data_IF_813689711855
#
_entry.id   IF_813689711855
#
_cell.length_a   1.000
_cell.length_b   1.000
_cell.length_c   1.000
_cell.angle_alpha   90.00
_cell.angle_beta   90.00
_cell.angle_gamma   90.00
#
_symmetry.space_group_name_H-M   'P 1'
#
loop_
_entity.id
_entity.type
_entity.pdbx_description
1 polymer ?
#
# COMPACT_ATOMS: atom_id res chain seq x y z
N UNK A 1 -23.28 1.07 -8.51
CA UNK A 1 -22.30 1.69 -9.40
C UNK A 1 -21.40 0.92 -10.05
N UNK A 2 -21.14 1.63 -11.44
CA UNK A 2 -21.22 0.92 -12.79
C UNK A 2 -19.66 0.30 -12.79
N UNK A 3 -19.62 -0.99 -13.49
CA UNK A 3 -18.31 -1.88 -14.19
C UNK A 3 -17.33 -1.32 -14.76
N UNK A 4 -17.57 -0.09 -15.43
CA UNK A 4 -16.52 0.75 -15.99
C UNK A 4 -14.97 1.22 -16.06
N UNK A 5 -14.76 1.35 -14.78
CA UNK A 5 -13.16 1.30 -14.74
C UNK A 5 -12.57 0.34 -14.62
N UNK A 6 -12.92 -0.85 -14.70
CA UNK A 6 -11.71 -1.95 -14.57
C UNK A 6 -10.76 -2.48 -15.78
N UNK A 7 -11.31 -1.35 -17.03
CA UNK A 7 -11.18 -2.08 -18.28
C UNK A 7 -10.01 -1.13 -19.20
N UNK A 8 -9.14 0.35 -18.39
CA UNK A 8 -8.32 0.99 -18.98
C UNK A 8 -6.74 0.81 -18.43
N UNK A 9 -6.68 -0.15 -17.65
CA UNK A 9 -4.82 -0.41 -17.57
C UNK A 9 -4.77 -1.59 -18.41
N UNK A 10 -5.51 -2.23 -19.12
CA UNK A 10 -4.47 -3.54 -19.86
C UNK A 10 -4.35 -3.04 -21.25
N UNK A 11 -4.49 -1.72 -21.83
CA UNK A 11 -3.82 -1.48 -23.19
C UNK A 11 -2.62 -0.62 -23.38
N UNK A 12 -1.95 -0.34 -22.26
CA UNK A 12 -0.87 -0.12 -22.66
C UNK A 12 0.43 -0.77 -22.17
N UNK A 13 0.11 -2.27 -22.56
CA UNK A 13 1.00 -3.23 -22.34
C UNK A 13 1.64 -3.87 -24.21
N UNK A 14 1.10 -3.11 -25.14
CA UNK A 14 0.53 -3.33 -26.57
C UNK A 14 2.06 -3.15 -27.61
N UNK A 15 2.87 -2.30 -27.40
CA UNK A 15 3.67 -1.85 -28.09
C UNK A 15 4.82 -1.11 -27.21
N UNK A 16 5.83 -1.88 -26.76
CA UNK A 16 7.31 -1.46 -26.84
C UNK A 16 8.03 -1.98 -27.42
N UNK A 17 9.08 -1.85 -28.32
CA UNK A 17 10.44 -2.59 -28.71
C UNK A 17 11.12 -3.20 -28.20
N UNK A 18 11.20 -4.46 -27.68
CA UNK A 18 12.10 -5.08 -27.05
C UNK A 18 13.78 -4.76 -27.60
N UNK A 19 14.15 -4.10 -27.64
CA UNK A 19 15.56 -3.47 -28.11
C UNK A 19 16.41 -4.03 -27.03
N UNK A 20 17.69 -4.54 -26.89
CA UNK A 20 18.44 -5.20 -26.01
C UNK A 20 19.49 -3.96 -25.25
N UNK A 21 19.30 -4.45 -23.92
CA UNK A 21 20.14 -3.73 -22.81
C UNK A 21 19.50 -3.72 -21.82
N UNK A 22 19.61 -4.82 -20.94
CA UNK A 22 18.75 -4.84 -19.58
C UNK A 22 19.70 -4.20 -18.46
N UNK A 23 19.44 -3.63 -17.86
CA UNK A 23 20.25 -2.74 -16.60
C UNK A 23 19.81 -3.37 -15.55
N UNK A 24 20.64 -3.88 -14.37
CA UNK A 24 20.83 -4.44 -13.02
C UNK A 24 19.98 -3.72 -12.72
N UNK A 25 18.80 -4.90 -11.88
CA UNK A 25 17.45 -4.63 -10.97
C UNK A 25 18.39 -3.29 -9.78
N UNK A 26 17.68 -2.60 -9.54
CA UNK A 26 18.56 -2.15 -8.36
C UNK A 26 18.03 -1.74 -6.87
N UNK A 27 18.65 -2.32 -6.09
CA UNK A 27 17.88 -2.14 -4.30
C UNK A 27 18.07 -0.85 -3.52
N UNK A 28 19.26 0.34 -4.33
CA UNK A 28 18.97 1.47 -3.85
C UNK A 28 18.53 2.37 -4.58
N UNK A 29 16.88 2.97 -3.68
CA UNK A 29 16.37 3.90 -4.32
C UNK A 29 15.69 4.40 -3.34
N UNK A 30 15.27 5.77 -3.62
CA UNK A 30 13.76 6.12 -2.89
C UNK A 30 12.76 6.36 -3.66
N UNK A 31 11.58 6.65 -2.87
CA UNK A 31 10.25 6.84 -3.98
C UNK A 31 9.49 7.68 -3.12
N UNK A 32 8.96 8.23 -3.66
CA UNK A 32 7.73 9.27 -3.12
C UNK A 32 6.33 8.96 -4.09
N UNK A 33 5.27 8.45 -3.63
CA UNK A 33 4.00 8.24 -4.23
C UNK A 33 2.76 9.14 -3.27
N UNK A 34 1.94 9.29 -4.32
CA UNK A 34 0.65 10.11 -4.32
C UNK A 34 -0.38 8.40 -4.01
N UNK A 35 -0.85 8.46 -2.62
CA UNK A 35 -1.70 6.87 -2.46
C UNK A 35 -3.44 7.36 -2.48
N UNK A 36 -4.06 6.48 -2.70
CA UNK A 36 -5.41 6.36 -2.71
C UNK A 36 -5.94 4.63 -2.71
N UNK A 37 -6.74 5.16 -1.78
CA UNK A 37 -7.01 3.84 -0.70
C UNK A 37 -8.51 3.59 -1.12
N UNK A 38 -8.75 2.59 -0.86
CA UNK A 38 -10.66 2.21 -1.14
C UNK A 38 -10.78 1.06 -0.19
N UNK A 39 -11.84 1.48 1.45
CA UNK A 39 -11.48 0.54 2.14
C UNK A 39 -13.34 -0.38 1.86
N UNK A 40 -12.67 -1.20 1.18
CA UNK A 40 -14.09 -2.33 0.93
C UNK A 40 -14.98 -2.60 1.79
N UNK A 41 -16.00 -3.03 1.94
CA UNK A 41 -17.23 -2.90 2.77
C UNK A 41 -17.20 -4.47 2.94
N UNK A 42 -16.47 -5.54 2.96
CA UNK A 42 -16.43 -6.60 3.87
C UNK A 42 -15.24 -6.37 4.66
N UNK A 43 -14.34 -5.41 4.63
CA UNK A 43 -13.50 -5.37 5.93
C UNK A 43 -13.85 -4.48 7.31
N UNK A 44 -15.19 -4.11 7.15
CA UNK A 44 -16.04 -3.30 8.01
C UNK A 44 -17.68 -3.48 8.44
N UNK A 45 -17.29 -5.27 8.24
CA UNK A 45 -18.94 -5.94 9.18
C UNK A 45 -19.03 -5.85 10.74
N UNK A 46 -19.58 -4.24 10.57
CA UNK A 46 -19.73 -4.63 12.01
C UNK A 46 -21.42 -4.61 12.57
N UNK A 47 -21.49 -5.21 13.37
CA UNK A 47 -23.01 -5.04 14.05
C UNK A 47 -23.43 -3.77 14.68
N UNK A 48 -24.19 -3.77 14.13
CA UNK A 48 -24.48 -2.28 14.61
C UNK A 48 -24.96 -2.27 16.27
N UNK A 49 -23.73 -1.32 16.49
CA UNK A 49 -23.79 -1.01 18.03
C UNK A 49 -24.81 0.02 17.85
N UNK A 50 -25.59 -0.09 18.28
CA UNK A 50 -27.38 0.78 18.50
C UNK A 50 -27.08 2.20 18.09
N UNK A 51 -27.67 1.72 16.52
CA UNK A 51 -27.89 3.20 15.82
C UNK A 51 -26.72 3.92 15.16
N UNK A 52 -25.92 3.30 15.09
CA UNK A 52 -24.36 4.52 14.30
C UNK A 52 -24.15 2.66 12.80
N UNK A 53 -24.44 3.56 12.05
CA UNK A 53 -23.91 2.19 10.61
C UNK A 53 -22.80 3.89 9.92
N UNK A 54 -21.84 2.99 10.00
CA UNK A 54 -20.55 3.79 9.68
C UNK A 54 -20.28 3.41 8.21
N UNK A 55 -19.57 3.65 7.05
CA UNK A 55 -19.81 3.32 5.69
C UNK A 55 -18.46 4.27 5.19
N UNK A 56 -16.99 3.61 5.79
CA UNK A 56 -16.01 4.31 5.49
C UNK A 56 -15.70 4.09 3.88
N UNK A 57 -15.62 5.07 3.39
CA UNK A 57 -15.15 4.97 1.59
C UNK A 57 -14.03 4.87 0.96
N UNK A 58 -13.38 5.81 0.94
CA UNK A 58 -11.91 6.30 -0.29
C UNK A 58 -11.04 7.45 1.06
N UNK A 59 -9.48 7.13 0.87
CA UNK A 59 -8.88 7.87 1.50
C UNK A 59 -8.12 8.22 0.45
N UNK A 60 -6.67 9.38 0.62
CA UNK A 60 -5.94 9.73 -0.05
C UNK A 60 -4.58 9.82 0.86
N UNK A 61 -3.62 9.82 0.58
CA UNK A 61 -2.39 10.75 1.28
C UNK A 61 -0.97 10.32 0.53
N UNK A 62 0.36 10.16 1.47
CA UNK A 62 1.10 10.34 0.71
C UNK A 62 2.05 9.23 1.26
N UNK A 63 2.89 8.37 0.02
CA UNK A 63 3.92 7.05 1.01
C UNK A 63 5.21 7.50 0.14
N UNK A 64 6.18 7.21 1.40
CA UNK A 64 7.30 7.53 1.41
C UNK A 64 7.99 6.23 1.53
N UNK A 65 9.10 5.81 0.30
CA UNK A 65 9.72 4.20 0.43
C UNK A 65 11.09 4.68 0.19
N UNK A 66 12.02 3.50 0.92
CA UNK A 66 13.41 3.79 0.11
C UNK A 66 13.97 2.45 0.77
N UNK A 67 15.16 2.07 0.24
CA UNK A 67 15.71 1.18 -0.03
C UNK A 67 17.58 1.07 -0.15
N UNK A 68 17.79 0.50 0.64
CA UNK A 68 19.49 0.39 0.29
C UNK A 68 20.26 -0.90 0.61
N UNK A 69 20.85 -1.31 -0.62
CA UNK A 69 21.66 -2.41 -0.99
C UNK A 69 22.80 -3.01 -0.03
N UNK A 70 22.63 -3.83 0.71
CA UNK A 70 23.71 -4.37 1.16
C UNK A 70 24.71 -5.40 0.82
N UNK A 71 25.21 -6.42 1.71
CA UNK A 71 26.53 -7.00 0.36
C UNK A 71 25.45 -8.90 0.26
N UNK A 72 25.78 -9.34 -0.40
CA UNK A 72 25.32 -10.41 -0.87
C UNK A 72 23.93 -10.71 -1.04
N UNK A 73 23.32 -9.28 -1.87
CA UNK A 73 21.84 -9.60 -2.11
C UNK A 73 20.85 -9.30 -1.20
N UNK A 74 21.43 -8.88 0.01
CA UNK A 74 20.49 -8.16 0.79
C UNK A 74 20.77 -6.69 0.80
N UNK A 75 19.41 -6.57 1.52
CA UNK A 75 18.82 -5.09 1.25
C UNK A 75 18.14 -4.54 2.67
N UNK A 76 18.45 -3.41 3.10
CA UNK A 76 17.43 -2.93 4.22
C UNK A 76 16.48 -2.21 3.29
N UNK A 77 14.79 -1.97 3.80
CA UNK A 77 13.52 -1.14 3.23
C UNK A 77 12.91 -0.05 4.44
N UNK A 78 12.27 0.57 4.02
CA UNK A 78 11.52 1.33 4.69
C UNK A 78 10.22 1.71 3.85
N UNK A 79 9.35 1.88 4.51
CA UNK A 79 8.38 2.43 3.80
C UNK A 79 7.26 3.29 4.96
N UNK A 80 6.71 4.46 4.83
CA UNK A 80 5.54 5.07 5.76
C UNK A 80 4.94 5.23 4.28
N UNK A 81 3.59 5.89 5.04
CA UNK A 81 2.52 5.86 4.37
C UNK A 81 1.72 6.70 5.30
N UNK A 82 0.93 7.70 4.77
CA UNK A 82 0.08 8.86 5.61
C UNK A 82 -1.00 9.47 5.08
N UNK A 83 -1.98 8.68 5.36
CA UNK A 83 -3.56 8.79 4.60
C UNK A 83 -4.77 9.33 5.59
N UNK A 84 -5.61 9.80 4.95
CA UNK A 84 -6.96 10.87 5.45
C UNK A 84 -7.98 10.38 4.62
N UNK A 85 -8.63 9.36 5.55
CA UNK A 85 -9.88 8.58 5.37
C UNK A 85 -11.41 9.17 5.46
N UNK A 86 -12.07 9.39 4.83
CA UNK A 86 -13.98 9.63 5.06
C UNK A 86 -13.86 8.55 5.26
N UNK A 87 -15.01 9.21 6.38
CA UNK A 87 -16.03 8.37 6.98
C UNK A 87 -17.20 9.16 7.25
N UNK A 88 -18.41 8.32 6.53
CA UNK A 88 -19.92 8.94 6.64
C UNK A 88 -20.29 7.64 7.51
N UNK A 89 -20.92 8.35 8.65
CA UNK A 89 -21.79 7.64 9.84
C UNK A 89 -22.99 7.96 9.52
N UNK A 90 -24.01 7.55 10.00
CA UNK A 90 -25.47 7.57 10.24
C UNK A 90 -25.96 7.43 11.55
N UNK A 91 -26.17 8.66 12.34
CA UNK A 91 -26.00 8.43 13.93
C UNK A 91 -27.86 8.59 13.61
N UNK A 92 -28.50 7.60 14.42
CA UNK A 92 -30.12 7.46 14.19
C UNK A 92 -30.04 7.20 16.01
N UNK A 93 -31.24 8.32 16.80
CA UNK A 93 -31.33 8.95 17.74
C UNK A 93 -33.07 8.60 18.11
N UNK A 94 -33.25 8.94 19.20
CA UNK A 94 -34.99 8.67 19.15
C UNK A 94 -35.32 10.35 18.70
N UNK A 95 -34.63 11.23 18.22
CA UNK A 95 -34.80 12.58 17.68
C UNK A 95 -35.52 12.32 16.03
N UNK A 96 -34.42 11.39 15.35
CA UNK A 96 -34.02 11.21 13.86
C UNK A 96 -32.75 10.44 13.57
N UNK A 97 -32.39 10.54 12.32
CA UNK A 97 -31.34 10.01 11.49
C UNK A 97 -30.53 11.09 11.41
N UNK A 98 -29.33 11.65 11.59
CA UNK A 98 -28.45 12.55 11.24
C UNK A 98 -27.14 12.00 10.66
N UNK A 99 -26.95 12.51 9.45
CA UNK A 99 -25.70 12.14 8.80
C UNK A 99 -24.48 12.84 9.55
N UNK A 100 -23.40 12.06 9.46
CA UNK A 100 -21.97 12.71 10.26
C UNK A 100 -21.19 12.21 9.51
N UNK A 101 -20.45 13.17 9.42
CA UNK A 101 -18.93 12.97 8.28
C UNK A 101 -17.92 13.17 8.77
N UNK A 102 -17.10 12.24 9.32
CA UNK A 102 -15.99 12.14 9.84
C UNK A 102 -14.99 12.16 9.38
N UNK A 103 -13.57 12.29 9.31
CA UNK A 103 -11.80 11.93 9.00
C UNK A 103 -11.20 11.66 9.70
N UNK A 104 -10.39 10.28 9.90
CA UNK A 104 -9.79 9.74 10.44
C UNK A 104 -8.10 9.87 9.71
N UNK A 105 -7.27 9.69 10.00
CA UNK A 105 -5.95 9.67 9.67
C UNK A 105 -5.52 8.18 10.49
N UNK A 106 -4.56 7.59 9.18
CA UNK A 106 -3.82 6.36 8.85
C UNK A 106 -2.74 5.84 8.80
N UNK A 107 -1.68 5.92 9.86
CA UNK A 107 -0.11 5.91 9.34
C UNK A 107 0.40 4.45 9.44
N UNK A 108 1.38 4.35 8.75
CA UNK A 108 1.66 3.38 8.41
C UNK A 108 2.94 3.47 8.49
N UNK A 109 4.02 2.37 9.20
CA UNK A 109 5.04 2.70 8.92
C UNK A 109 5.65 1.09 9.04
N UNK A 110 6.42 0.74 8.05
CA UNK A 110 7.08 -0.84 7.92
C UNK A 110 8.68 -0.62 7.56
N UNK A 111 9.32 -1.34 8.32
CA UNK A 111 11.00 -1.30 8.23
C UNK A 111 11.31 -2.50 8.34
N UNK A 112 12.66 -2.87 7.61
CA UNK A 112 12.75 -4.75 7.39
C UNK A 112 13.96 -4.57 6.83
N UNK A 113 14.67 -6.14 6.74
CA UNK A 113 15.30 -6.54 5.90
C UNK A 113 14.81 -7.86 4.63
N UNK A 114 15.51 -7.32 4.00
CA UNK A 114 15.01 -8.56 2.34
C UNK A 114 16.26 -8.92 1.82
N UNK A 115 15.73 -9.97 1.10
CA UNK A 115 16.92 -10.65 0.37
C UNK A 115 16.45 -10.77 -1.36
N UNK A 116 17.05 -10.60 -2.12
CA UNK A 116 17.16 -10.76 -3.67
C UNK A 116 17.41 -12.07 -4.00
N UNK A 117 17.04 -12.62 -4.87
CA UNK A 117 17.48 -13.91 -5.77
C UNK A 117 17.65 -14.02 -7.07
N UNK A 118 18.79 -13.68 -7.54
CA UNK A 118 19.03 -13.33 -9.14
C UNK A 118 18.03 -14.81 -9.48
N UNK A 119 17.01 -14.84 -10.26
CA UNK A 119 17.18 -15.91 -11.41
C UNK A 119 17.53 -15.94 -12.57
N UNK A 120 18.15 -14.66 -12.96
CA UNK A 120 18.95 -14.07 -14.12
C UNK A 120 18.81 -12.56 -14.03
N UNK A 121 19.81 -12.28 -15.00
CA UNK A 121 19.87 -10.32 -15.04
C UNK A 121 19.00 -9.29 -14.22
N UNK A 122 17.69 -9.77 -15.15
CA UNK A 122 16.48 -9.09 -15.21
C UNK A 122 15.39 -10.02 -14.70
N UNK A 123 15.50 -10.88 -13.78
CA UNK A 123 14.43 -11.75 -12.78
C UNK A 123 14.76 -11.92 -11.59
N UNK A 124 14.41 -11.12 -10.77
CA UNK A 124 14.57 -11.73 -9.09
C UNK A 124 13.31 -11.73 -8.20
N UNK A 125 13.46 -13.51 -7.71
CA UNK A 125 12.72 -13.50 -6.33
C UNK A 125 12.81 -12.86 -5.23
N UNK A 126 12.50 -11.96 -4.23
CA UNK A 126 12.31 -11.51 -3.06
C UNK A 126 11.76 -11.66 -2.29
N UNK A 127 12.45 -11.67 -0.78
CA UNK A 127 11.74 -12.28 0.21
C UNK A 127 12.07 -11.10 1.14
N UNK A 128 11.24 -10.63 1.94
CA UNK A 128 11.23 -9.61 3.24
C UNK A 128 10.95 -10.06 4.11
N UNK A 129 11.27 -9.92 4.94
CA UNK A 129 10.93 -9.74 6.91
C UNK A 129 10.66 -8.55 7.32
N UNK A 130 9.86 -7.81 8.12
CA UNK A 130 9.62 -6.53 8.71
C UNK A 130 9.32 -6.70 9.69
N UNK A 131 8.92 -5.30 10.70
CA UNK A 131 8.52 -5.20 11.67
C UNK A 131 7.17 -3.74 10.84
N UNK A 132 6.67 -3.99 11.27
CA UNK A 132 5.13 -3.30 10.89
C UNK A 132 4.02 -2.46 11.93
N UNK A 133 3.83 -1.40 11.87
CA UNK A 133 2.87 -0.34 12.65
C UNK A 133 1.95 0.32 11.61
N UNK A 134 0.63 0.45 12.87
CA UNK A 134 -0.41 1.17 12.05
C UNK A 134 -1.18 1.81 13.38
N UNK A 135 -0.96 3.08 12.84
CA UNK A 135 -1.31 4.18 14.20
C UNK A 135 -3.19 4.91 13.22
N UNK A 136 -3.90 5.23 13.82
CA UNK A 136 -5.43 5.38 13.49
C UNK A 136 -5.63 6.39 14.82
N UNK A 137 -5.51 7.58 14.08
CA UNK A 137 -6.02 8.93 14.68
C UNK A 137 -7.10 9.17 14.29
N UNK A 138 -8.64 8.80 15.13
CA UNK A 138 -9.78 9.52 14.78
C UNK A 138 -9.91 10.60 15.63
N UNK A 139 -9.23 12.17 15.68
CA UNK A 139 -9.64 13.05 16.34
C UNK A 139 -9.52 12.73 18.13
N UNK A 140 -10.41 14.12 18.40
CA UNK A 140 -10.79 14.40 19.89
C UNK A 140 -12.19 14.29 19.95
N UNK A 141 -12.89 13.60 20.49
CA UNK A 141 -14.39 13.27 20.67
C UNK A 141 -14.58 13.54 22.03
N UNK A 142 -15.22 14.69 22.54
CA UNK A 142 -15.62 15.42 23.67
C UNK A 142 -14.33 15.29 24.53
N UNK A 143 -12.93 15.68 23.93
CA UNK A 143 -12.26 16.27 24.87
C UNK A 143 -11.18 15.67 25.35
N UNK A 144 -11.24 14.04 24.63
CA UNK A 144 -10.25 13.20 24.96
C UNK A 144 -10.78 12.57 23.41
N UNK A 145 -8.89 12.09 23.31
CA UNK A 145 -8.46 11.72 22.00
C UNK A 145 -8.21 10.46 21.57
N UNK A 146 -8.81 9.45 20.89
CA UNK A 146 -8.51 8.32 20.60
C UNK A 146 -7.78 7.99 19.39
N UNK A 147 -7.09 7.02 20.01
CA UNK A 147 -5.82 6.46 19.09
C UNK A 147 -5.94 4.97 19.64
N UNK A 148 -5.55 4.53 17.79
CA UNK A 148 -5.55 3.21 18.36
C UNK A 148 -4.48 2.20 17.14
N UNK A 149 -3.45 1.86 18.31
CA UNK A 149 -1.67 1.75 17.45
C UNK A 149 -1.75 0.12 17.38
N UNK A 150 -0.95 -0.69 16.37
CA UNK A 150 -0.79 -1.68 16.73
C UNK A 150 0.32 -2.26 15.86
N UNK A 151 1.28 -2.86 16.51
CA UNK A 151 2.11 -3.19 16.38
C UNK A 151 2.87 -4.92 15.89
N UNK A 152 3.37 -5.15 14.61
CA UNK A 152 3.67 -6.30 14.73
C UNK A 152 4.42 -6.69 13.59
N UNK A 153 4.80 -8.00 13.15
CA UNK A 153 5.67 -8.21 11.81
C UNK A 153 5.28 -8.80 10.61
N UNK A 154 5.99 -8.27 9.78
CA UNK A 154 5.17 -8.82 8.58
C UNK A 154 5.94 -10.01 7.68
N UNK A 155 5.99 -10.18 6.44
CA UNK A 155 6.61 -11.49 5.28
C UNK A 155 6.11 -10.80 4.54
N UNK A 156 7.21 -10.91 3.20
CA UNK A 156 6.80 -10.83 1.86
C UNK A 156 7.46 -11.14 0.66
N UNK A 157 6.99 -12.09 -0.12
CA UNK A 157 7.13 -13.04 -1.49
C UNK A 157 7.42 -12.17 -2.46
N UNK A 158 7.55 -12.16 -3.17
CA UNK A 158 7.72 -11.38 -4.59
C UNK A 158 8.71 -11.32 -5.91
N UNK A 159 8.18 -10.86 -6.74
CA UNK A 159 8.89 -11.29 -8.23
C UNK A 159 8.99 -9.47 -8.78
N UNK A 160 10.28 -9.33 -9.40
CA UNK A 160 10.81 -8.30 -9.66
C UNK A 160 11.32 -8.73 -10.94
N UNK A 161 10.67 -8.17 -12.03
CA UNK A 161 11.24 -8.38 -13.30
C UNK A 161 11.64 -7.07 -14.62
N UNK A 162 12.59 -6.54 -15.08
CA UNK A 162 13.06 -6.19 -15.89
C UNK A 162 12.65 -6.33 -17.59
N UNK A 163 11.08 -6.08 -17.74
CA UNK A 163 10.74 -6.51 -19.19
C UNK A 163 11.53 -5.82 -20.50
N UNK A 164 11.82 -4.79 -20.30
CA UNK A 164 12.23 -3.67 -21.41
C UNK A 164 13.22 -3.49 -20.96
N UNK A 165 14.50 -2.45 -21.06
CA UNK A 165 15.48 -1.34 -20.65
C UNK A 165 14.67 -0.23 -19.72
N UNK A 166 13.90 0.35 -19.88
CA UNK A 166 12.82 1.35 -19.29
C UNK A 166 12.42 1.07 -18.49
N UNK A 167 11.85 -0.77 -18.63
CA UNK A 167 10.24 -0.75 -17.84
C UNK A 167 10.55 -2.21 -17.24
N UNK A 168 9.90 -2.14 -15.67
CA UNK A 168 9.98 -3.00 -14.61
C UNK A 168 9.06 -3.32 -14.82
N UNK A 169 8.27 -4.51 -14.12
CA UNK A 169 7.32 -5.32 -13.21
C UNK A 169 7.29 -5.98 -11.94
N UNK A 170 6.28 -6.26 -11.06
CA UNK A 170 6.43 -6.34 -9.83
C UNK A 170 4.99 -7.17 -9.67
N UNK A 171 5.20 -8.09 -9.13
CA UNK A 171 4.22 -8.84 -8.19
C UNK A 171 4.37 -9.32 -6.72
N UNK A 172 3.35 -9.45 -5.72
CA UNK A 172 4.05 -9.71 -4.73
C UNK A 172 2.88 -10.82 -3.60
N UNK A 173 3.04 -11.01 -2.47
CA UNK A 173 2.23 -11.69 -1.80
C UNK A 173 3.27 -10.91 -0.55
N UNK A 174 2.37 -10.42 0.49
CA UNK A 174 2.31 -10.21 1.66
C UNK A 174 1.76 -10.61 2.77
N UNK A 175 2.01 -11.09 4.03
CA UNK A 175 1.35 -11.55 5.02
C UNK A 175 1.63 -10.10 6.29
N UNK A 176 1.11 -9.78 7.13
CA UNK A 176 1.16 -8.94 8.29
C UNK A 176 0.41 -9.38 9.23
N UNK A 177 0.64 -9.44 10.91
CA UNK A 177 0.57 -9.34 12.16
C UNK A 177 -0.28 -7.89 12.13
N UNK A 178 -0.20 -6.93 11.83
CA UNK A 178 -0.89 -5.92 11.99
C UNK A 178 -2.15 -5.43 11.19
N UNK A 179 -3.39 -4.81 12.11
CA UNK A 179 -3.93 -4.76 11.67
C UNK A 179 -5.73 -5.17 12.51
N UNK A 180 -5.39 -6.45 13.24
CA UNK A 180 -6.50 -6.85 13.92
C UNK A 180 -6.89 -5.29 15.06
N UNK A 181 -7.37 -4.93 14.66
CA UNK A 181 -8.30 -3.51 15.84
C UNK A 181 -9.33 -4.00 15.53
N UNK A 182 -10.10 -4.22 17.12
CA UNK A 182 -11.08 -4.16 17.34
C UNK A 182 -11.79 -2.85 17.92
N UNK A 183 -12.00 -2.12 17.11
CA UNK A 183 -13.00 -0.77 17.23
C UNK A 183 -14.71 -1.71 17.58
N UNK A 184 -14.64 -1.98 18.88
CA UNK A 184 -15.96 -2.24 19.35
C UNK A 184 -16.98 -3.44 18.69
N UNK A 185 -16.79 -3.52 17.45
CA UNK A 185 -17.26 -4.34 16.84
C UNK A 185 -17.05 -4.77 15.12
N UNK A 186 -15.88 -4.11 14.95
CA UNK A 186 -15.18 -3.98 13.53
C UNK A 186 -13.78 -5.11 13.42
N UNK A 187 -14.23 -6.16 12.94
CA UNK A 187 -12.04 -6.72 13.14
C UNK A 187 -11.88 -5.92 11.00
N UNK A 188 -10.52 -5.46 11.61
CA UNK A 188 -9.66 -5.38 10.39
C UNK A 188 -8.81 -6.31 10.06
N UNK A 189 -9.27 -7.56 9.23
CA UNK A 189 -8.45 -8.67 9.04
C UNK A 189 -8.01 -8.55 7.37
N UNK A 190 -6.18 -8.53 7.99
CA UNK A 190 -5.18 -7.84 6.90
C UNK A 190 -4.08 -9.31 6.96
N UNK A 191 -4.91 -9.84 7.09
CA UNK A 191 -3.11 -11.13 7.14
C UNK A 191 -2.69 -11.06 5.66
N UNK A 192 -3.11 -11.36 4.63
CA UNK A 192 -2.82 -11.54 3.55
C UNK A 192 -3.71 -10.56 2.38
N UNK A 193 -2.19 -9.90 1.61
CA UNK A 193 -1.96 -8.71 0.60
C UNK A 193 -1.51 -9.11 -0.29
N UNK A 194 -2.21 -9.11 -2.03
CA UNK A 194 -1.30 -9.27 -2.99
C UNK A 194 -1.17 -8.14 -3.62
N UNK A 195 -0.19 -7.84 -4.32
CA UNK A 195 0.28 -6.62 -4.88
C UNK A 195 0.77 -6.60 -6.40
N UNK A 196 1.16 -5.77 -7.09
CA UNK A 196 1.39 -5.52 -8.48
C UNK A 196 2.36 -4.61 -8.38
N UNK A 197 3.26 -3.97 -9.22
CA UNK A 197 4.07 -2.77 -9.45
C UNK A 197 4.13 -2.90 -10.92
N UNK A 198 4.50 -1.40 -11.29
CA UNK A 198 5.11 -0.68 -12.64
C UNK A 198 6.04 0.25 -12.29
N UNK A 199 7.21 0.69 -12.58
CA UNK A 199 7.88 1.02 -12.86
C UNK A 199 8.59 1.39 -14.89
N UNK A 200 8.69 3.13 -14.91
CA UNK A 200 8.95 3.27 -15.72
C UNK A 200 9.91 4.22 -16.09
N UNK A 201 11.21 4.16 -16.32
CA UNK A 201 12.33 5.07 -16.29
C UNK A 201 12.81 5.71 -17.23
N UNK A 202 12.29 6.63 -18.42
CA UNK A 202 12.44 7.60 -19.20
C UNK A 202 14.09 8.09 -19.26
N UNK A 203 14.24 8.67 -17.84
CA UNK A 203 16.00 8.71 -17.88
C UNK A 203 16.89 7.87 -16.63
N UNK A 204 17.92 7.39 -16.84
CA UNK A 204 18.47 6.91 -16.06
C UNK A 204 18.57 7.61 -14.65
N UNK A 205 18.57 6.85 -13.53
CA UNK A 205 18.16 7.55 -12.05
C UNK A 205 16.76 7.84 -11.73
N UNK A 206 15.89 8.25 -12.68
CA UNK A 206 14.70 8.49 -12.39
C UNK A 206 13.62 7.69 -13.03
N UNK A 207 12.38 7.10 -12.44
CA UNK A 207 11.50 6.40 -12.35
C UNK A 207 10.22 6.84 -12.24
N UNK A 208 9.32 6.99 -12.91
CA UNK A 208 7.27 6.95 -12.84
C UNK A 208 6.91 5.41 -12.35
N UNK A 209 6.52 5.58 -10.57
CA UNK A 209 6.10 4.39 -10.26
C UNK A 209 4.79 4.06 -10.47
N UNK A 210 4.43 2.79 -10.41
CA UNK A 210 2.56 2.46 -9.61
C UNK A 210 2.52 1.63 -9.50
N UNK A 211 1.79 1.26 -8.17
CA UNK A 211 1.79 0.25 -7.28
C UNK A 211 0.17 -0.19 -6.91
N UNK A 212 -0.26 -1.83 -6.98
CA UNK A 212 -1.64 -1.63 -6.40
C UNK A 212 -1.40 -2.78 -5.27
N UNK A 213 -2.05 -2.82 -3.87
CA UNK A 213 -1.95 -3.56 -3.54
C UNK A 213 -3.54 -4.41 -2.76
N UNK A 214 -3.72 -5.10 -2.98
CA UNK A 214 -5.28 -5.88 -2.66
C UNK A 214 -5.41 -6.49 -1.40
N UNK A 215 -6.18 -5.68 -0.27
CA UNK A 215 -6.32 -6.73 0.69
C UNK A 215 -7.58 -6.15 1.73
N UNK A 216 -7.66 -5.72 2.88
CA UNK A 216 -8.56 -5.12 3.44
C UNK A 216 -8.94 -3.68 3.22
N UNK A 217 -7.80 -3.16 3.35
CA UNK A 217 -7.72 -1.98 2.30
C UNK A 217 -7.12 -1.86 0.84
N UNK A 218 -7.66 -1.64 0.00
CA UNK A 218 -7.35 -1.92 -1.63
C UNK A 218 -6.44 -0.02 -1.28
N UNK A 219 -5.14 -0.36 -2.42
CA UNK A 219 -4.13 0.62 -1.88
C UNK A 219 -3.53 0.84 -3.68
N UNK A 220 -3.91 1.95 -3.83
CA UNK A 220 -3.41 2.48 -5.10
C UNK A 220 -2.45 3.90 -4.95
N UNK A 221 -1.00 3.57 -5.44
CA UNK A 221 -0.35 4.46 -5.56
C UNK A 221 0.79 4.87 -6.69
N UNK A 222 0.47 6.30 -7.17
CA UNK A 222 1.38 6.43 -8.46
C UNK A 222 2.20 8.02 -7.68
N UNK A 223 3.66 7.29 -8.37
CA UNK A 223 4.81 8.35 -8.00
C UNK A 223 5.85 8.53 -8.54
N UNK A 224 7.16 8.63 -7.92
CA UNK A 224 8.31 8.95 -8.77
C UNK A 224 9.15 8.22 -7.56
N UNK A 225 10.25 7.71 -8.66
CA UNK A 225 11.86 6.68 -7.73
C UNK A 225 13.11 6.94 -8.08
N UNK A 226 13.68 7.33 -7.47
CA UNK A 226 14.98 8.05 -7.70
C UNK A 226 15.84 6.65 -7.34
N UNK A 227 16.81 6.60 -7.97
CA UNK A 227 17.60 5.33 -8.28
C UNK A 227 19.10 6.02 -7.31
N UNK A 228 19.33 5.32 -6.75
CA UNK A 228 20.38 5.83 -5.46
C UNK A 228 22.07 5.12 -5.99
N UNK A 229 21.88 4.11 -6.69
CA UNK A 229 23.41 3.46 -6.82
C UNK A 229 23.38 3.77 -8.34
N UNK A 230 24.93 3.94 -8.84
CA UNK A 230 25.49 4.13 -10.12
C UNK A 230 26.14 2.74 -10.19
#
# INVERSE_FOLDING_TARGET
MTAGNRLFIMLLLGAMPLSAGAQELSYAWFDIAYVAQDIGKSGLQGDAVQNVALDAEDGDGIRFRGSVGLFNNFYLFGDFTSSNIDDSAIVTNPQGSFPATDEFDVTRLRGGVGYSYPLNVTNHVVAELSYDSIDFDFGSFSGEDFDVDDKGVGARIGWRSQLAPKFEVGAHARYTSVGDVDLTSREFDSDALLGASAAWTPIRAFSIVADYEAGAIDTWAIGFRLDLAE
#
